data_IF_564634694231
#
_entry.id   IF_564634694231
#
_cell.length_a   1.000
_cell.length_b   1.000
_cell.length_c   1.000
_cell.angle_alpha   90.00
_cell.angle_beta   90.00
_cell.angle_gamma   90.00
#
_symmetry.space_group_name_H-M   'P 1'
#
loop_
_entity.id
_entity.type
_entity.pdbx_description
1 polymer ?
#
# COMPACT_ATOMS: atom_id res chain seq x y z
N UNK A 1 -6.86 -3.02 -19.27
CA UNK A 1 -7.68 -3.82 -18.37
C UNK A 1 -8.63 -5.11 -19.03
N UNK A 2 -9.69 -4.41 -19.76
CA UNK A 2 -10.79 -5.16 -20.19
C UNK A 2 -10.27 -6.78 -21.13
N UNK A 3 -9.32 -6.15 -21.77
CA UNK A 3 -8.71 -7.40 -22.80
C UNK A 3 -7.90 -8.42 -22.04
N UNK A 4 -7.47 -8.28 -20.86
CA UNK A 4 -6.48 -9.07 -20.06
C UNK A 4 -7.60 -9.90 -18.69
N UNK A 5 -8.01 -9.26 -18.24
CA UNK A 5 -8.45 -9.53 -17.19
C UNK A 5 -9.34 -11.03 -16.65
N UNK A 6 -10.29 -11.19 -17.96
CA UNK A 6 -10.55 -12.96 -18.14
C UNK A 6 -9.39 -13.68 -18.39
N UNK A 7 -8.74 -13.71 -18.88
CA UNK A 7 -7.37 -14.36 -19.06
C UNK A 7 -6.40 -14.50 -17.27
N UNK A 8 -6.21 -13.75 -16.71
CA UNK A 8 -5.82 -13.74 -15.55
C UNK A 8 -7.04 -14.42 -14.62
N UNK A 9 -7.93 -14.28 -14.83
CA UNK A 9 -9.28 -15.09 -14.02
C UNK A 9 -8.90 -16.53 -14.43
N UNK A 10 -8.84 -17.19 -15.51
CA UNK A 10 -9.14 -18.37 -15.95
C UNK A 10 -7.61 -19.12 -15.61
N UNK A 11 -6.59 -18.64 -15.06
CA UNK A 11 -5.19 -19.17 -14.85
C UNK A 11 -5.37 -18.81 -13.29
N UNK A 12 -5.88 -18.07 -12.62
CA UNK A 12 -6.45 -17.88 -11.11
C UNK A 12 -5.31 -16.54 -10.48
N UNK A 13 -4.87 -16.02 -11.50
CA UNK A 13 -3.81 -14.31 -11.10
C UNK A 13 -4.64 -13.64 -10.70
N UNK A 14 -4.82 -12.82 -9.38
CA UNK A 14 -4.85 -11.88 -9.26
C UNK A 14 -4.25 -10.93 -9.26
N UNK A 15 -4.75 -9.91 -10.24
CA UNK A 15 -3.85 -8.53 -10.23
C UNK A 15 -3.93 -7.35 -9.96
N UNK A 16 -3.04 -6.48 -9.19
CA UNK A 16 -2.69 -5.17 -8.76
C UNK A 16 -2.14 -4.24 -9.45
N UNK A 17 -3.17 -3.15 -9.52
CA UNK A 17 -3.07 -1.74 -9.57
C UNK A 17 -2.07 -0.70 -8.82
N UNK A 18 -0.94 -0.75 -8.98
CA UNK A 18 -0.40 0.32 -7.60
C UNK A 18 -1.06 1.92 -8.16
N UNK A 19 -1.33 2.54 -6.98
CA UNK A 19 -1.63 4.11 -7.17
C UNK A 19 -0.31 4.85 -7.71
N UNK A 20 -0.69 5.75 -8.82
CA UNK A 20 0.80 6.76 -9.23
C UNK A 20 1.37 6.95 -8.02
N UNK A 21 3.04 7.37 -8.27
CA UNK A 21 3.71 7.80 -7.10
C UNK A 21 4.89 8.67 -8.07
N UNK A 22 4.47 10.28 -7.78
CA UNK A 22 3.73 10.54 -6.95
C UNK A 22 2.51 10.94 -7.88
N UNK A 23 1.65 10.74 -6.33
CA UNK A 23 -0.45 10.78 -6.60
C UNK A 23 -0.55 12.21 -7.52
N UNK A 24 -0.12 12.92 -8.19
CA UNK A 24 -0.30 14.30 -8.50
C UNK A 24 0.24 14.35 -10.05
N UNK A 25 -0.32 15.54 -11.12
CA UNK A 25 0.06 15.21 -12.43
C UNK A 25 1.85 16.28 -12.66
N UNK A 26 2.71 15.25 -13.21
CA UNK A 26 3.63 15.71 -13.33
C UNK A 26 4.09 15.61 -14.89
N UNK A 27 5.22 17.00 -15.20
CA UNK A 27 5.70 17.23 -16.76
C UNK A 27 4.02 17.88 -17.50
N UNK A 28 3.29 18.12 -16.70
CA UNK A 28 1.90 18.47 -17.78
C UNK A 28 1.43 17.74 -18.25
N UNK A 29 1.56 16.15 -17.28
CA UNK A 29 0.76 14.76 -17.43
C UNK A 29 -0.31 14.08 -16.20
N UNK A 30 -1.24 13.93 -16.97
CA UNK A 30 -2.10 13.73 -15.59
C UNK A 30 -1.79 12.31 -14.89
N UNK A 31 -2.43 12.17 -14.34
CA UNK A 31 -2.30 10.67 -12.93
C UNK A 31 -3.20 9.41 -13.72
N UNK A 32 -3.53 8.68 -13.30
CA UNK A 32 -4.37 7.37 -13.79
C UNK A 32 -5.00 6.86 -12.58
N UNK A 33 -4.39 6.81 -11.44
CA UNK A 33 -5.05 6.11 -10.02
C UNK A 33 -4.42 7.01 -8.86
N UNK A 34 -4.88 7.67 -8.26
CA UNK A 34 -4.17 8.92 -7.29
C UNK A 34 -5.23 8.98 -6.00
N UNK A 35 -6.73 8.46 -6.32
CA UNK A 35 -7.73 8.71 -5.11
C UNK A 35 -8.71 7.55 -5.25
N UNK A 36 -9.50 7.43 -4.57
CA UNK A 36 -11.03 6.57 -4.11
C UNK A 36 -11.91 6.72 -5.83
N UNK A 37 -11.98 7.83 -6.39
CA UNK A 37 -12.93 7.22 -7.12
C UNK A 37 -12.02 7.36 -8.74
N UNK A 38 -10.52 7.57 -8.60
CA UNK A 38 -10.08 6.53 -9.67
C UNK A 38 -10.30 5.38 -9.80
N UNK A 39 -9.89 4.53 -8.42
CA UNK A 39 -10.41 3.38 -8.42
C UNK A 39 -11.83 2.89 -8.74
N UNK A 40 -12.85 3.24 -8.12
CA UNK A 40 -14.41 3.38 -8.56
C UNK A 40 -14.22 2.87 -9.78
N UNK A 41 -13.94 4.49 -10.61
CA UNK A 41 -14.40 4.38 -12.18
C UNK A 41 -13.79 3.10 -12.18
N UNK A 42 -12.39 2.69 -12.18
CA UNK A 42 -11.53 1.32 -12.92
C UNK A 42 -12.85 0.15 -13.12
N UNK A 43 -12.94 -0.14 -11.57
CA UNK A 43 -13.64 -1.29 -10.87
C UNK A 43 -15.28 -1.07 -11.07
N UNK A 44 -15.94 -0.10 -11.84
CA UNK A 44 -17.35 -0.34 -12.61
C UNK A 44 -16.88 -0.62 -14.26
N UNK A 45 -15.51 -0.30 -14.67
CA UNK A 45 -15.67 -0.23 -16.24
C UNK A 45 -14.71 -1.93 -16.19
N UNK A 46 -14.45 -2.46 -15.17
CA UNK A 46 -13.87 -3.71 -15.19
C UNK A 46 -14.34 -4.85 -13.73
N UNK A 47 -15.26 -4.87 -13.58
CA UNK A 47 -16.29 -5.47 -12.05
C UNK A 47 -15.34 -6.87 -11.45
N UNK A 48 -14.24 -7.65 -12.29
CA UNK A 48 -14.32 -8.96 -11.91
C UNK A 48 -12.98 -8.51 -10.95
N UNK A 49 -13.32 -9.83 -9.93
CA UNK A 49 -12.26 -9.72 -8.51
C UNK A 49 -10.87 -9.91 -8.91
N UNK A 50 -10.83 -10.46 -9.69
CA UNK A 50 -9.23 -10.83 -9.85
C UNK A 50 -8.87 -9.44 -10.31
N UNK A 51 -8.95 -8.42 -10.41
CA UNK A 51 -8.98 -6.77 -10.74
C UNK A 51 -9.03 -6.61 -9.69
N UNK A 52 -8.25 -5.87 -8.79
CA UNK A 52 -7.46 -5.42 -7.53
C UNK A 52 -6.42 -4.23 -7.14
N UNK A 53 -6.32 -3.97 -6.69
CA UNK A 53 -5.43 -3.11 -5.47
C UNK A 53 -4.17 -3.40 -5.54
N UNK A 54 -3.06 -3.21 -5.25
CA UNK A 54 -1.74 -2.97 -4.44
C UNK A 54 -1.92 -1.73 -3.42
N UNK A 55 -2.54 -1.62 -2.47
CA UNK A 55 -2.87 -1.07 -1.52
C UNK A 55 -1.37 -0.15 -0.63
N UNK A 56 -0.94 1.28 -1.75
CA UNK A 56 0.21 1.54 -1.10
C UNK A 56 -0.01 2.98 0.18
N UNK A 57 0.51 2.56 1.06
CA UNK A 57 -0.23 3.76 2.26
C UNK A 57 0.69 5.17 1.50
N UNK A 58 1.83 4.76 1.24
CA UNK A 58 3.05 6.36 1.02
C UNK A 58 2.39 6.94 -0.49
N UNK A 59 2.13 5.93 -1.59
CA UNK A 59 1.68 7.00 -2.41
C UNK A 59 0.58 7.62 -1.95
N UNK A 60 -0.78 6.96 -1.59
CA UNK A 60 -2.12 7.47 -1.64
C UNK A 60 -2.03 8.56 -0.84
N UNK A 61 -1.32 8.44 0.59
CA UNK A 61 -0.66 9.32 1.83
C UNK A 61 -0.44 10.18 1.68
N UNK A 62 0.44 10.91 0.26
CA UNK A 62 1.28 11.78 -0.61
C UNK A 62 -0.55 12.80 -0.40
N UNK A 63 -1.08 12.57 -0.53
CA UNK A 63 -2.75 13.41 -0.77
C UNK A 63 -3.15 13.80 -0.03
N UNK A 64 -3.66 15.01 0.83
CA UNK A 64 -4.02 15.22 2.50
C UNK A 64 -5.74 14.32 1.94
N UNK A 65 -6.09 15.19 0.95
CA UNK A 65 -7.39 14.60 1.05
C UNK A 65 -7.98 12.86 1.21
N UNK A 66 -6.83 12.24 0.81
CA UNK A 66 -7.20 11.00 0.98
C UNK A 66 -7.33 10.39 2.90
N UNK A 67 -8.20 9.91 3.01
CA UNK A 67 -8.65 8.90 3.56
C UNK A 67 -8.25 7.86 3.91
N UNK A 68 -6.79 7.41 3.96
CA UNK A 68 -6.49 5.82 3.49
C UNK A 68 -6.94 4.67 4.49
N UNK A 69 -8.35 5.22 5.60
CA UNK A 69 -8.98 4.09 6.41
C UNK A 69 -10.32 3.77 5.54
N UNK A 70 -10.86 4.97 5.07
CA UNK A 70 -11.86 4.52 4.20
C UNK A 70 -11.94 4.19 2.86
N UNK A 71 -10.48 4.60 2.05
CA UNK A 71 -10.25 4.11 0.77
C UNK A 71 -10.46 1.82 1.17
N UNK A 72 -9.35 1.81 1.96
CA UNK A 72 -9.39 0.23 2.64
C UNK A 72 -10.31 -0.47 2.95
N UNK A 73 -11.21 0.22 3.86
CA UNK A 73 -12.35 -0.36 4.03
C UNK A 73 -13.35 -0.04 2.70
N UNK A 74 -13.25 0.59 1.63
CA UNK A 74 -14.35 0.62 0.39
C UNK A 74 -13.93 -0.96 -0.44
N UNK A 75 -11.84 -0.83 -0.78
CA UNK A 75 -12.23 -1.78 -1.86
C UNK A 75 -11.13 -3.07 -0.56
N UNK A 76 -11.53 -3.44 0.37
CA UNK A 76 -10.70 -4.06 1.04
C UNK A 76 -10.97 -5.41 0.19
N UNK A 77 -11.92 -5.98 0.04
CA UNK A 77 -12.13 -7.00 -0.63
C UNK A 77 -11.33 -7.20 -2.01
N UNK A 78 -10.83 -6.48 -2.39
CA UNK A 78 -9.99 -6.00 -3.94
C UNK A 78 -8.37 -5.41 -3.56
N UNK A 79 -7.85 -5.33 -2.80
CA UNK A 79 -6.45 -5.37 -2.16
C UNK A 79 -5.89 -6.76 -1.77
N UNK A 80 -4.75 -7.13 -2.79
CA UNK A 80 -4.15 -8.46 -3.27
C UNK A 80 -2.85 -8.38 -2.56
N UNK A 81 -2.67 -6.99 -2.86
CA UNK A 81 -0.79 -6.43 -2.02
C UNK A 81 -0.86 -5.46 -1.02
N UNK A 82 -0.21 -5.23 -0.17
CA UNK A 82 0.17 -4.21 0.17
C UNK A 82 1.22 -3.69 0.54
N UNK A 83 1.40 -2.51 0.41
CA UNK A 83 2.81 -1.29 0.36
C UNK A 83 2.50 -0.49 2.08
N UNK A 84 2.84 -1.27 2.59
CA UNK A 84 2.90 -0.39 4.26
C UNK A 84 4.48 0.79 4.19
N UNK A 85 3.84 2.19 3.31
CA UNK A 85 5.19 3.02 3.62
C UNK A 85 4.64 4.03 4.31
N UNK A 86 5.51 5.00 4.78
CA UNK A 86 4.57 6.61 5.10
C UNK A 86 5.79 7.62 4.71
N UNK A 87 5.13 8.48 4.39
CA UNK A 87 5.99 9.70 4.43
C UNK A 87 5.27 10.64 4.79
N UNK A 88 6.27 11.82 4.74
CA UNK A 88 5.95 13.37 5.97
C UNK A 88 5.60 14.88 5.08
N UNK A 89 4.54 15.72 4.91
CA UNK A 89 4.71 16.39 4.57
C UNK A 89 5.16 17.81 4.81
N UNK A 90 5.43 18.72 4.26
CA UNK A 90 5.39 20.02 4.40
C UNK A 90 4.41 20.81 4.30
N UNK A 91 4.62 21.66 5.05
CA UNK A 91 3.27 23.20 5.03
C UNK A 91 3.27 23.51 3.36
N UNK A 92 4.46 23.16 2.74
CA UNK A 92 4.44 23.84 0.89
C UNK A 92 3.78 22.68 0.18
N UNK A 93 3.62 21.52 0.69
CA UNK A 93 3.24 20.22 0.20
C UNK A 93 3.89 19.31 -0.63
N UNK A 94 5.56 19.68 -0.17
CA UNK A 94 6.57 19.12 -0.43
C UNK A 94 6.56 17.73 0.36
N UNK A 95 6.66 16.14 -0.45
CA UNK A 95 6.99 15.22 0.75
C UNK A 95 8.40 14.41 0.72
N UNK A 96 8.39 13.86 1.56
CA UNK A 96 9.73 12.95 1.83
C UNK A 96 9.41 11.69 2.39
N UNK A 97 9.85 10.94 2.10
CA UNK A 97 10.11 9.53 2.77
C UNK A 97 10.63 9.86 4.66
N UNK A 98 9.76 9.00 5.16
CA UNK A 98 9.54 8.87 6.99
C UNK A 98 9.79 7.47 7.11
N UNK A 99 10.41 7.30 8.39
CA UNK A 99 10.24 6.01 8.58
C UNK A 99 8.40 5.65 8.85
N UNK A 100 8.33 4.34 8.89
CA UNK A 100 7.63 3.77 8.86
C UNK A 100 6.08 4.35 10.22
N UNK A 101 6.93 4.36 11.23
CA UNK A 101 5.66 4.70 12.57
C UNK A 101 5.76 6.25 12.38
N UNK A 102 6.71 7.15 11.79
CA UNK A 102 6.98 8.36 12.23
C UNK A 102 6.55 9.68 10.89
N UNK A 103 5.67 9.15 9.58
CA UNK A 103 5.29 9.57 8.92
C UNK A 103 3.80 10.03 9.24
N UNK A 104 3.37 10.70 8.55
CA UNK A 104 1.83 10.98 8.09
C UNK A 104 0.80 10.03 8.05
N UNK A 105 1.04 8.59 7.97
CA UNK A 105 0.07 7.81 7.43
C UNK A 105 0.09 6.93 9.37
N UNK A 106 -1.19 6.92 9.74
CA UNK A 106 -1.14 6.23 10.90
C UNK A 106 -1.52 4.96 10.97
N UNK A 107 -0.36 3.82 11.11
CA UNK A 107 0.30 2.79 10.77
C UNK A 107 -0.23 2.03 11.50
N UNK A 108 -0.58 2.57 13.10
CA UNK A 108 -1.65 1.61 14.03
C UNK A 108 -3.12 1.37 13.65
N UNK A 109 -4.01 2.39 12.57
CA UNK A 109 -4.85 2.01 12.10
C UNK A 109 -5.20 1.40 11.05
N UNK A 110 -4.30 1.63 9.59
CA UNK A 110 -4.43 0.70 8.96
C UNK A 110 -3.95 -0.75 9.59
N UNK A 111 -2.46 -0.60 10.01
CA UNK A 111 -2.72 -2.47 10.30
C UNK A 111 -3.73 -2.89 10.78
N UNK A 112 -4.66 -2.56 11.62
CA UNK A 112 -5.89 -3.14 12.91
C UNK A 112 -6.89 -3.48 11.88
N UNK A 113 -7.32 -2.31 10.56
CA UNK A 113 -7.97 -2.74 9.60
C UNK A 113 -7.59 -4.21 8.52
N UNK A 114 -5.82 -4.05 8.13
CA UNK A 114 -5.68 -5.11 7.58
C UNK A 114 -5.75 -6.60 8.43
N UNK A 115 -5.95 -6.45 9.79
CA UNK A 115 -5.66 -7.85 10.52
C UNK A 115 -7.34 -8.18 10.79
N UNK A 116 -8.14 -7.28 10.70
CA UNK A 116 -9.34 -7.29 10.65
C UNK A 116 -10.14 -8.10 9.09
N UNK A 117 -9.73 -7.73 8.41
CA UNK A 117 -9.65 -7.90 6.74
C UNK A 117 -9.44 -9.08 6.48
N UNK A 118 -8.29 -9.50 7.10
CA UNK A 118 -8.11 -11.00 6.67
C UNK A 118 -8.21 -11.99 7.79
N UNK A 119 -8.88 -11.40 8.90
CA UNK A 119 -9.82 -12.19 9.78
C UNK A 119 -11.52 -12.71 8.96
N UNK A 120 -11.42 -11.58 8.49
CA UNK A 120 -12.86 -11.57 7.66
C UNK A 120 -13.19 -12.53 6.94
N UNK A 121 -12.01 -12.42 5.68
CA UNK A 121 -11.90 -13.64 4.59
C UNK A 121 -11.54 -14.84 5.04
N UNK A 122 -10.61 -15.20 6.28
CA UNK A 122 -10.39 -16.31 6.76
C UNK A 122 -11.49 -16.99 6.93
N UNK A 123 -12.71 -16.13 7.82
CA UNK A 123 -13.61 -16.68 8.08
C UNK A 123 -14.85 -16.89 7.10
N UNK A 124 -14.46 -16.17 6.01
CA UNK A 124 -15.36 -16.41 4.72
C UNK A 124 -14.99 -17.80 3.98
N UNK A 125 -13.87 -18.30 4.05
CA UNK A 125 -13.31 -19.49 3.89
C UNK A 125 -12.56 -18.70 2.38
N UNK A 126 -12.08 -17.68 2.08
CA UNK A 126 -11.54 -17.38 0.75
C UNK A 126 -10.18 -17.67 0.60
N UNK A 127 -9.45 -18.05 -0.08
CA UNK A 127 -8.33 -18.74 -0.56
C UNK A 127 -7.29 -17.94 -0.44
N UNK A 128 -7.18 -16.21 -0.49
CA UNK A 128 -6.46 -15.00 -0.67
C UNK A 128 -7.25 -14.21 0.99
N UNK A 129 -6.94 -15.48 2.01
CA UNK A 129 -6.95 -14.83 3.49
C UNK A 129 -6.02 -14.18 3.91
N UNK A 130 -4.73 -14.56 3.35
CA UNK A 130 -3.40 -13.39 3.98
C UNK A 130 -3.24 -12.77 2.90
N UNK A 131 -3.25 -11.48 2.93
CA UNK A 131 -2.49 -10.23 2.21
C UNK A 131 -1.12 -10.24 2.13
N UNK A 132 -0.37 -10.57 1.03
CA UNK A 132 0.57 -10.07 1.15
C UNK A 132 1.11 -8.81 1.44
N UNK A 133 2.25 -8.14 2.69
CA UNK A 133 2.82 -7.15 2.23
C UNK A 133 4.27 -6.74 2.51
N UNK A 134 4.62 -5.55 1.94
CA UNK A 134 6.40 -5.18 2.43
C UNK A 134 6.03 -4.20 3.24
N UNK A 135 7.46 -3.46 3.44
CA UNK A 135 7.84 -2.36 3.85
C UNK A 135 7.84 -1.16 2.64
N UNK A 136 8.15 -1.78 1.76
CA UNK A 136 8.32 -0.82 0.63
C UNK A 136 9.39 -0.15 0.53
N UNK A 137 9.45 0.87 1.21
CA UNK A 137 10.57 1.60 1.52
C UNK A 137 11.55 1.59 2.45
N UNK A 138 13.00 2.26 2.61
CA UNK A 138 13.55 2.27 3.78
C UNK A 138 14.59 3.13 3.39
N UNK A 139 15.55 4.23 4.72
CA UNK A 139 15.97 4.78 4.53
C UNK A 139 17.68 3.89 4.55
N UNK A 140 18.39 4.93 4.21
CA UNK A 140 19.87 4.14 3.98
C UNK A 140 20.70 3.99 5.32
N UNK A 141 21.29 3.18 6.12
CA UNK A 141 21.73 3.43 7.41
C UNK A 141 22.91 2.42 7.70
N UNK A 142 23.48 2.46 8.55
CA UNK A 142 24.54 1.43 8.68
C UNK A 142 25.77 1.06 7.79
N UNK A 143 25.73 -0.04 7.13
CA UNK A 143 26.93 -0.54 6.45
C UNK A 143 26.13 -0.50 5.15
N UNK A 144 25.07 -0.18 4.66
CA UNK A 144 24.38 0.70 3.17
C UNK A 144 25.14 2.09 3.18
N UNK A 145 25.61 3.14 3.83
CA UNK A 145 26.31 4.26 4.41
C UNK A 145 27.38 4.11 3.25
N UNK A 146 27.97 2.62 3.18
CA UNK A 146 29.25 2.71 3.03
C UNK A 146 29.07 2.19 1.42
N UNK A 147 28.29 1.80 0.95
CA UNK A 147 27.73 1.57 -0.63
C UNK A 147 28.60 2.30 -1.28
N UNK A 148 29.00 2.20 -2.54
CA UNK A 148 29.13 3.63 -3.91
C UNK A 148 27.76 3.59 -4.82
N UNK A 149 26.86 2.47 -4.53
CA UNK A 149 25.82 3.12 -5.30
C UNK A 149 24.21 2.17 -4.34
N UNK A 150 23.50 2.73 -4.17
CA UNK A 150 22.41 2.67 -3.72
C UNK A 150 21.25 3.12 -4.22
N UNK A 151 20.55 2.15 -4.17
CA UNK A 151 18.75 2.74 -4.74
C UNK A 151 18.74 3.67 -3.57
N UNK A 152 17.88 4.76 -3.83
CA UNK A 152 17.42 5.81 -3.22
C UNK A 152 15.74 4.97 -2.31
N UNK A 153 15.38 4.76 -1.50
CA UNK A 153 14.66 4.54 -1.07
C UNK A 153 14.58 2.68 -0.89
N UNK A 154 15.39 2.11 -1.34
CA UNK A 154 15.42 0.68 -1.09
C UNK A 154 16.74 0.04 -0.62
N UNK A 155 17.08 0.78 0.56
CA UNK A 155 17.94 -0.06 1.77
C UNK A 155 17.37 -1.38 1.77
N UNK A 156 18.42 -2.16 1.70
CA UNK A 156 17.85 -3.68 2.52
C UNK A 156 17.85 -3.62 4.46
N UNK A 157 18.72 -2.44 4.90
CA UNK A 157 18.94 -2.29 5.76
C UNK A 157 17.71 -1.62 6.53
N UNK A 158 17.21 -0.58 5.96
CA UNK A 158 16.16 0.33 6.23
C UNK A 158 15.00 -0.10 6.29
N UNK A 159 14.85 -1.07 4.90
CA UNK A 159 13.44 -1.99 5.01
C UNK A 159 13.08 -3.38 6.00
N UNK A 160 14.71 -3.25 6.10
CA UNK A 160 14.17 -4.87 7.09
C UNK A 160 13.76 -3.75 8.77
N UNK A 161 14.52 -2.75 8.95
CA UNK A 161 14.18 -2.15 10.28
C UNK A 161 12.64 -1.61 10.04
N UNK A 162 11.73 -1.63 9.34
CA UNK A 162 10.45 -0.96 8.85
C UNK A 162 10.27 -2.27 8.62
N UNK A 163 10.19 -3.17 8.32
CA UNK A 163 9.59 -4.53 8.66
C UNK A 163 9.48 -4.99 9.85
N UNK A 164 10.45 -5.18 10.59
CA UNK A 164 10.59 -5.24 12.17
C UNK A 164 9.80 -4.45 12.48
N UNK A 165 9.68 -3.20 12.76
CA UNK A 165 8.36 -2.34 13.42
C UNK A 165 6.99 -2.16 12.86
N UNK A 166 6.68 -2.91 11.80
CA UNK A 166 5.64 -3.48 11.33
C UNK A 166 4.90 -4.33 11.69
N UNK A 167 5.96 -5.61 11.91
CA UNK A 167 5.93 -6.45 12.59
C UNK A 167 5.39 -6.97 13.76
N UNK A 168 6.21 -5.96 14.66
CA UNK A 168 6.01 -5.76 16.20
C UNK A 168 4.63 -5.09 16.43
N UNK A 169 4.19 -3.53 15.75
CA UNK A 169 3.09 -3.19 15.65
C UNK A 169 2.09 -4.18 15.35
N UNK A 170 2.29 -5.26 14.38
CA UNK A 170 1.16 -6.14 14.26
C UNK A 170 0.69 -7.06 15.30
N UNK A 171 2.02 -7.57 16.03
CA UNK A 171 1.92 -8.53 16.77
C UNK A 171 1.29 -7.84 18.16
N UNK A 172 1.44 -6.85 18.75
CA UNK A 172 1.28 -5.92 20.02
C UNK A 172 -0.26 -5.67 19.42
N UNK A 173 -1.31 -4.98 18.00
CA UNK A 173 -2.58 -5.52 17.89
C UNK A 173 -3.36 -6.33 18.24
N UNK A 174 -2.68 -8.06 17.61
CA UNK A 174 -3.73 -9.15 18.29
C UNK A 174 -3.08 -9.63 18.85
N UNK A 175 -1.83 -9.27 20.12
CA UNK A 175 -2.15 -9.69 21.31
C UNK A 175 -3.03 -8.62 22.68
N UNK A 176 -3.20 -7.57 22.06
CA UNK A 176 -3.98 -6.27 22.74
C UNK A 176 -5.35 -6.65 22.63
N UNK A 177 -6.48 -7.53 21.60
CA UNK A 177 -7.78 -8.11 21.24
C UNK A 177 -7.86 -9.50 21.92
#
# INVERSE_FOLDING_TARGET
LKSIIGHAKSIGVLMCIHPDDPPFSLLGLPRVVSNKEDYEYIFEQVPQENNGITFCTGSLGVIPENNLGEIFDRFSNRVHFIHLRSTKRDHKGNFYEANHLEGDVDMYKIISKIINEQKRRFLNKRKDFSIPMRPDHGHQMLDDLRKKIVNPGYSAIGRLRGLAEIRGLEYGIIKNK
#
